data_IF_490122877947
#
_entry.id   IF_490122877947
#
_cell.length_a   1.000
_cell.length_b   1.000
_cell.length_c   1.000
_cell.angle_alpha   90.00
_cell.angle_beta   90.00
_cell.angle_gamma   90.00
#
_symmetry.space_group_name_H-M   'P 1'
#
loop_
_entity.id
_entity.type
_entity.pdbx_description
1 polymer ?
#
# COMPACT_ATOMS: atom_id res chain seq x y z
N UNK A 1 -26.31 2.92 15.11
CA UNK A 1 -25.08 2.48 16.16
C UNK A 1 -24.24 3.19 15.58
N UNK A 2 -23.28 4.36 15.87
CA UNK A 2 -22.01 5.03 16.08
C UNK A 2 -21.43 5.59 14.29
N UNK A 3 -21.22 6.58 14.89
CA UNK A 3 -20.53 7.29 13.35
C UNK A 3 -19.49 7.35 14.12
N UNK A 4 -18.11 7.66 13.47
CA UNK A 4 -17.42 8.76 13.78
C UNK A 4 -15.72 7.72 14.44
N UNK A 5 -14.96 7.32 13.19
CA UNK A 5 -13.79 6.97 13.42
C UNK A 5 -13.28 7.13 11.87
N UNK A 6 -12.34 8.59 12.04
CA UNK A 6 -11.10 8.48 10.86
C UNK A 6 -9.90 7.98 11.43
N UNK A 7 -9.93 7.39 12.26
CA UNK A 7 -8.70 6.08 12.71
C UNK A 7 -8.62 4.83 11.66
N UNK A 8 -9.21 4.95 10.69
CA UNK A 8 -9.49 3.73 9.91
C UNK A 8 -8.18 4.07 8.81
N UNK A 9 -7.00 3.91 9.22
CA UNK A 9 -5.99 3.08 8.37
C UNK A 9 -7.05 1.97 8.31
N UNK A 10 -7.79 1.18 7.82
CA UNK A 10 -8.23 0.36 7.51
C UNK A 10 -7.39 -0.52 8.23
N UNK A 11 -7.45 -1.57 8.54
CA UNK A 11 -7.02 -2.79 9.53
C UNK A 11 -5.76 -3.86 8.08
N UNK A 12 -6.46 -3.44 7.06
CA UNK A 12 -5.76 -3.70 5.92
C UNK A 12 -4.60 -3.24 5.82
N UNK A 13 -3.90 -2.17 5.35
CA UNK A 13 -2.52 -1.27 5.81
C UNK A 13 -1.50 -1.92 6.60
N UNK A 14 -2.11 -2.78 8.10
CA UNK A 14 -1.21 -3.28 9.19
C UNK A 14 -0.58 -4.14 7.85
N UNK A 15 -1.56 -5.12 7.19
CA UNK A 15 -1.31 -6.00 6.58
C UNK A 15 -0.44 -5.98 5.38
N UNK A 16 -0.31 -4.88 4.42
CA UNK A 16 0.46 -4.43 3.79
C UNK A 16 2.31 -4.55 3.74
N UNK A 17 2.94 -5.15 2.78
CA UNK A 17 3.99 -5.39 3.16
C UNK A 17 4.94 -4.05 2.87
N UNK A 18 6.04 -4.15 3.54
CA UNK A 18 6.87 -2.66 3.41
C UNK A 18 6.71 -1.72 2.50
N UNK A 19 6.73 -2.47 0.99
CA UNK A 19 6.93 -2.12 -0.15
C UNK A 19 5.40 -1.40 -0.69
N UNK A 20 4.18 -1.65 0.04
CA UNK A 20 3.00 -1.26 -0.34
C UNK A 20 3.14 -0.13 0.48
N UNK A 21 2.99 0.03 1.47
CA UNK A 21 3.16 0.86 2.62
C UNK A 21 4.08 2.30 2.06
N UNK A 22 5.63 2.35 1.48
CA UNK A 22 6.13 2.92 0.92
C UNK A 22 5.48 3.79 -0.19
N UNK A 23 4.99 3.05 -1.58
CA UNK A 23 4.07 3.08 -2.76
C UNK A 23 2.55 4.75 -2.08
N UNK A 24 2.32 3.83 -0.95
CA UNK A 24 0.99 4.52 -0.28
C UNK A 24 1.15 6.04 0.12
N UNK A 25 2.46 5.70 1.06
CA UNK A 25 2.74 7.00 1.66
C UNK A 25 3.24 8.18 0.84
N UNK A 26 3.75 7.60 -0.45
CA UNK A 26 4.41 8.88 -2.13
C UNK A 26 3.50 9.12 -2.58
N UNK A 27 2.37 8.35 -2.82
CA UNK A 27 1.16 9.20 -3.51
C UNK A 27 0.18 9.76 -2.57
N UNK A 28 0.06 9.43 -1.10
CA UNK A 28 -0.73 10.71 -0.08
C UNK A 28 0.56 11.55 -0.10
N UNK A 29 1.57 11.62 0.27
CA UNK A 29 2.50 13.00 0.49
C UNK A 29 1.93 13.67 -0.89
N UNK A 30 2.32 13.11 -2.55
CA UNK A 30 2.68 13.96 -3.53
C UNK A 30 0.43 14.37 -3.77
N UNK A 31 -0.06 13.82 -3.23
CA UNK A 31 -1.31 14.52 -3.44
C UNK A 31 -1.97 15.28 -2.23
N UNK A 32 -1.39 15.44 -1.19
CA UNK A 32 -1.03 16.25 0.11
C UNK A 32 -0.69 17.84 -0.70
N UNK A 33 0.68 17.38 -1.08
CA UNK A 33 0.99 18.82 -1.83
C UNK A 33 0.45 19.15 -2.60
N UNK A 34 -0.50 18.52 -3.59
CA UNK A 34 -1.13 19.04 -4.47
C UNK A 34 -2.41 19.98 -3.81
N UNK A 35 -2.47 19.89 -2.44
CA UNK A 35 -3.31 20.60 -2.03
C UNK A 35 -4.91 19.60 -1.61
N UNK A 36 -4.61 18.26 -1.97
CA UNK A 36 -5.71 17.31 -1.91
C UNK A 36 -6.27 17.09 -0.37
N UNK A 37 -7.49 17.16 -0.27
CA UNK A 37 -8.06 16.59 1.10
C UNK A 37 -8.00 15.59 1.58
N UNK A 38 -7.52 14.93 2.82
CA UNK A 38 -6.62 13.75 3.29
C UNK A 38 -7.52 12.76 3.33
N UNK A 39 -9.09 12.44 2.67
CA UNK A 39 -10.03 11.88 2.24
C UNK A 39 -9.34 11.38 0.27
N UNK A 40 -9.06 12.47 -0.29
CA UNK A 40 -8.73 12.30 -1.70
C UNK A 40 -7.38 11.67 -1.96
N UNK A 41 -6.43 12.32 -0.89
CA UNK A 41 -4.69 11.41 -0.54
C UNK A 41 -5.27 10.22 -0.21
N UNK A 42 -5.54 9.74 0.72
CA UNK A 42 -6.23 8.41 1.06
C UNK A 42 -6.56 7.78 -0.38
N UNK A 43 -7.80 8.25 -0.90
CA UNK A 43 -8.05 7.58 -1.97
C UNK A 43 -6.98 6.89 -3.13
N UNK A 44 -6.03 8.14 -3.22
CA UNK A 44 -5.16 8.08 -4.19
C UNK A 44 -4.03 7.32 -3.77
N UNK A 45 -3.62 7.20 -2.31
CA UNK A 45 -2.65 5.95 -1.92
C UNK A 45 -3.75 4.69 -2.36
N UNK A 46 -4.52 4.36 -1.79
CA UNK A 46 -5.20 3.39 -2.25
C UNK A 46 -5.11 2.59 -3.83
N UNK A 47 -5.59 3.28 -4.50
CA UNK A 47 -5.87 3.32 -5.68
C UNK A 47 -4.55 2.56 -6.52
N UNK A 48 -3.21 3.24 -5.83
CA UNK A 48 -1.70 3.10 -5.78
C UNK A 48 -1.15 1.74 -5.72
N UNK A 49 -1.85 1.34 -4.34
CA UNK A 49 -1.89 -0.20 -3.92
C UNK A 49 -2.22 -0.74 -4.53
N UNK A 50 -3.93 -0.58 -5.05
CA UNK A 50 -4.91 -1.74 -5.75
C UNK A 50 -4.03 -1.74 -7.23
N UNK A 51 -3.29 -0.72 -7.61
CA UNK A 51 -2.73 -1.03 -8.88
C UNK A 51 -1.88 -2.19 -8.67
N UNK A 52 -0.72 -2.32 -7.63
CA UNK A 52 0.08 -2.96 -8.07
C UNK A 52 -0.36 -4.29 -7.07
N UNK A 53 -1.12 -4.48 -5.85
CA UNK A 53 -1.37 -5.35 -4.89
C UNK A 53 -2.98 -5.70 -5.64
N UNK A 54 -3.36 -7.09 -5.37
CA UNK A 54 -4.55 -7.56 -5.33
C UNK A 54 -4.96 -8.25 -4.09
N UNK A 55 -6.34 -7.96 -3.85
CA UNK A 55 -7.34 -8.38 -2.61
C UNK A 55 -7.03 -9.79 -2.88
N UNK A 56 -6.72 -10.70 -2.21
CA UNK A 56 -6.89 -11.78 -2.33
C UNK A 56 -8.40 -12.67 -1.73
N UNK A 57 -9.03 -13.71 -2.20
CA UNK A 57 -10.35 -13.65 -1.40
C UNK A 57 -10.05 -13.84 -0.03
N UNK A 58 -9.51 -14.11 0.82
CA UNK A 58 -9.21 -14.15 2.18
C UNK A 58 -8.93 -12.83 2.64
N UNK A 59 -8.94 -11.29 2.15
CA UNK A 59 -9.53 -10.54 2.35
C UNK A 59 -7.68 -9.84 2.77
N UNK A 60 -6.33 -10.65 2.44
CA UNK A 60 -5.08 -10.27 2.38
C UNK A 60 -4.66 -9.65 1.30
N UNK A 61 -3.99 -8.97 1.05
CA UNK A 61 -3.42 -7.96 -0.15
C UNK A 61 -2.05 -8.82 -0.42
N UNK A 62 -2.36 -9.22 -1.74
CA UNK A 62 -0.67 -10.29 -2.33
C UNK A 62 -0.36 -9.21 -3.45
N UNK A 63 0.40 -9.17 -3.76
CA UNK A 63 1.22 -8.49 -4.99
C UNK A 63 0.87 -8.84 -6.32
N UNK A 64 0.06 -8.72 -7.18
CA UNK A 64 -0.38 -8.99 -8.75
C UNK A 64 1.40 -9.36 -9.04
N UNK A 65 1.19 -10.44 -9.48
CA UNK A 65 1.68 -10.68 -10.89
C UNK A 65 2.63 -10.44 -12.21
N UNK A 66 1.95 -9.08 -11.84
CA UNK A 66 2.53 -8.14 -13.06
C UNK A 66 3.72 -7.40 -12.81
N UNK A 67 3.97 -7.69 -14.07
CA UNK A 67 5.86 -7.99 -14.52
C UNK A 67 6.50 -6.91 -13.70
N UNK A 68 7.05 -6.61 -12.21
CA UNK A 68 8.04 -6.55 -11.75
C UNK A 68 9.03 -6.91 -12.10
N UNK A 69 9.95 -7.34 -13.02
CA UNK A 69 11.42 -7.63 -13.59
C UNK A 69 12.30 -6.43 -12.25
N UNK A 70 12.09 -5.90 -11.45
CA UNK A 70 12.59 -5.56 -10.14
C UNK A 70 12.57 -6.12 -9.01
N UNK A 71 12.69 -6.45 -8.11
CA UNK A 71 14.09 -6.64 -7.74
C UNK A 71 14.52 -8.11 -6.96
N UNK A 72 14.98 -8.86 -7.68
CA UNK A 72 15.95 -9.85 -7.13
C UNK A 72 17.20 -9.64 -6.53
N UNK A 73 17.30 -8.57 -5.72
CA UNK A 73 18.78 -8.91 -5.33
C UNK A 73 18.18 -9.56 -3.94
N UNK A 74 18.75 -10.98 -4.27
CA UNK A 74 20.06 -11.62 -4.50
C UNK A 74 20.63 -11.21 -2.96
N UNK A 75 20.14 -11.52 -1.74
CA UNK A 75 21.30 -12.38 -0.59
C UNK A 75 21.06 -13.44 -0.53
N UNK A 76 21.52 -14.44 -1.29
CA UNK A 76 22.04 -15.58 -1.37
C UNK A 76 23.77 -15.55 -0.85
N UNK A 77 24.14 -15.45 0.49
CA UNK A 77 25.52 -15.90 0.60
C UNK A 77 25.72 -14.99 2.12
N UNK A 78 26.29 -16.09 3.13
CA UNK A 78 26.90 -15.53 4.17
C UNK A 78 26.56 -16.67 5.17
N UNK A 79 27.03 -17.94 5.56
CA UNK A 79 28.68 -18.00 5.84
C UNK A 79 28.69 -18.65 6.94
N UNK A 80 28.60 -19.55 7.21
CA UNK A 80 29.92 -20.44 8.23
C UNK A 80 28.98 -21.93 8.72
#
# INVERSE_FOLDING_TARGET
MAQNQPSELPIDVGQLPEHAQQIFMAAFNSAKEDGMSEKAALSVGWNSIEDSYERTSSGEWKLKPEDTNIHNKSTQSGGN
#
